data_IF_601215274253
#
_entry.id   IF_601215274253
#
_cell.length_a   1.000
_cell.length_b   1.000
_cell.length_c   1.000
_cell.angle_alpha   90.00
_cell.angle_beta   90.00
_cell.angle_gamma   90.00
#
_symmetry.space_group_name_H-M   'P 1'
#
loop_
_entity.id
_entity.type
_entity.pdbx_description
1 polymer ?
#
# COMPACT_ATOMS: atom_id res chain seq x y z
N UNK A 1 -9.60 -33.59 -6.23
CA UNK A 1 -9.34 -32.39 -7.40
C UNK A 1 -9.31 -31.25 -6.75
N UNK A 2 -10.61 -30.57 -6.07
CA UNK A 2 -10.74 -29.42 -6.21
C UNK A 2 -10.50 -28.70 -4.96
N UNK A 3 -9.20 -29.61 -4.00
CA UNK A 3 -8.40 -28.98 -2.97
C UNK A 3 -6.98 -28.02 -3.56
N UNK A 4 -6.98 -29.02 -4.63
CA UNK A 4 -5.55 -28.83 -5.57
C UNK A 4 -6.21 -27.74 -6.56
N UNK A 5 -7.33 -27.15 -6.76
CA UNK A 5 -7.68 -26.14 -7.70
C UNK A 5 -7.41 -24.71 -6.60
N UNK A 6 -8.35 -25.01 -5.62
CA UNK A 6 -8.07 -23.98 -4.70
C UNK A 6 -7.00 -23.31 -4.33
N UNK A 7 -5.98 -24.34 -4.06
CA UNK A 7 -4.90 -23.65 -3.58
C UNK A 7 -3.58 -23.15 -4.65
N UNK A 8 -4.02 -23.38 -6.01
CA UNK A 8 -3.16 -22.90 -7.31
C UNK A 8 -3.95 -21.34 -7.11
N UNK A 9 -5.62 -21.20 -7.05
CA UNK A 9 -6.13 -19.80 -7.62
C UNK A 9 -6.08 -19.15 -6.43
N UNK A 10 -5.90 -19.41 -5.49
CA UNK A 10 -5.97 -18.23 -4.40
C UNK A 10 -4.47 -17.53 -4.27
N UNK A 11 -2.87 -18.52 -4.75
CA UNK A 11 -2.55 -17.16 -5.21
C UNK A 11 -2.83 -16.33 -6.34
N UNK A 12 -3.48 -16.86 -7.38
CA UNK A 12 -3.86 -15.65 -8.83
C UNK A 12 -4.76 -14.51 -7.95
N UNK A 13 -5.46 -15.42 -7.10
CA UNK A 13 -6.24 -14.08 -6.84
C UNK A 13 -5.82 -13.11 -5.82
N UNK A 14 -4.44 -14.25 -5.04
CA UNK A 14 -3.99 -13.00 -4.11
C UNK A 14 -2.78 -12.30 -5.05
N UNK A 15 -2.33 -12.59 -5.88
CA UNK A 15 -1.38 -11.66 -6.60
C UNK A 15 -2.29 -10.27 -7.43
N UNK A 16 -4.01 -11.13 -8.13
CA UNK A 16 -4.64 -9.91 -8.65
C UNK A 16 -4.99 -9.03 -7.15
N UNK A 17 -5.30 -9.31 -5.76
CA UNK A 17 -5.54 -8.28 -4.79
C UNK A 17 -4.31 -7.84 -4.45
N UNK A 18 -3.23 -8.43 -4.68
CA UNK A 18 -1.93 -8.02 -3.51
C UNK A 18 -1.39 -6.65 -4.38
N UNK A 19 -1.80 -5.89 -5.84
CA UNK A 19 -1.39 -4.94 -6.18
C UNK A 19 -1.83 -3.75 -6.42
N UNK A 20 -2.82 -3.35 -6.08
CA UNK A 20 -3.94 -2.45 -6.04
C UNK A 20 -3.81 -1.19 -5.02
N UNK A 21 -3.20 -0.53 -4.33
CA UNK A 21 -2.98 0.90 -3.58
C UNK A 21 -2.58 1.80 -3.87
N UNK A 22 -2.28 2.06 -5.74
CA UNK A 22 -2.53 3.49 -5.81
C UNK A 22 -3.79 3.79 -4.98
N UNK A 23 -4.65 5.08 -4.90
CA UNK A 23 -5.17 5.46 -4.54
C UNK A 23 -5.53 5.65 -5.94
N UNK A 24 -6.80 5.48 -6.80
CA UNK A 24 -7.15 5.35 -8.12
C UNK A 24 -7.00 7.29 -7.69
N UNK A 25 -6.04 7.71 -8.86
CA UNK A 25 -6.31 9.24 -9.15
C UNK A 25 -8.00 9.73 -9.02
N UNK A 26 -8.16 10.44 -8.18
CA UNK A 26 -9.41 10.80 -7.98
C UNK A 26 -9.32 12.26 -8.24
N UNK A 27 -9.62 13.04 -9.91
CA UNK A 27 -9.68 14.02 -9.92
C UNK A 27 -9.98 15.05 -8.52
N UNK A 28 -9.18 15.83 -8.39
CA UNK A 28 -9.56 16.84 -7.20
C UNK A 28 -9.65 16.22 -5.77
N UNK A 29 -8.63 15.84 -5.51
CA UNK A 29 -8.26 15.05 -4.45
C UNK A 29 -6.81 15.86 -3.65
N UNK A 30 -7.16 17.01 -3.40
CA UNK A 30 -6.15 17.86 -3.28
C UNK A 30 -6.08 17.72 -1.54
N UNK A 31 -5.10 17.99 -1.20
CA UNK A 31 -5.14 18.25 0.52
C UNK A 31 -3.65 17.49 1.59
N UNK A 32 -4.05 17.90 2.43
CA UNK A 32 -2.81 17.13 3.30
C UNK A 32 -3.44 15.87 4.21
N UNK A 33 -2.77 15.38 4.59
CA UNK A 33 -2.72 14.00 5.24
C UNK A 33 -1.49 13.85 6.39
N UNK A 34 -2.16 13.42 7.93
CA UNK A 34 -1.69 12.66 8.79
C UNK A 34 -2.05 11.25 9.00
N UNK A 35 -1.01 10.03 9.25
CA UNK A 35 -1.80 9.02 9.63
C UNK A 35 -0.76 8.66 10.81
N UNK A 36 -0.90 8.29 12.06
CA UNK A 36 -0.10 7.20 13.15
C UNK A 36 -0.77 5.87 13.09
N UNK A 37 0.39 4.82 13.03
CA UNK A 37 -0.19 3.14 12.85
C UNK A 37 1.02 2.80 14.33
N UNK A 38 0.50 1.81 14.46
CA UNK A 38 0.82 0.50 15.57
C UNK A 38 0.34 -0.39 15.46
N UNK A 39 1.88 -1.65 15.34
CA UNK A 39 1.91 -2.77 14.86
C UNK A 39 2.54 -3.11 16.32
N UNK A 40 1.67 -4.32 16.99
CA UNK A 40 2.41 -5.43 17.66
C UNK A 40 2.25 -6.64 17.25
N UNK A 41 3.43 -7.44 17.32
CA UNK A 41 3.63 -8.67 17.42
C UNK A 41 3.93 -9.68 18.56
N UNK A 42 3.29 -11.50 18.20
CA UNK A 42 3.65 -11.53 19.47
C UNK A 42 3.51 -13.28 19.00
N UNK A 43 4.65 -14.48 19.07
CA UNK A 43 4.32 -15.67 19.36
C UNK A 43 5.54 -16.62 19.62
N UNK A 44 5.61 -17.65 20.45
CA UNK A 44 6.11 -18.21 20.59
C UNK A 44 7.35 -18.94 19.16
N UNK A 45 8.50 -18.84 19.63
CA UNK A 45 9.51 -19.13 18.66
C UNK A 45 9.85 -18.32 17.35
N UNK A 46 8.88 -17.55 17.00
CA UNK A 46 9.07 -16.72 16.09
C UNK A 46 9.92 -15.17 15.90
N UNK A 47 10.67 -14.68 15.59
CA UNK A 47 10.81 -12.90 15.68
C UNK A 47 9.50 -11.95 15.65
N UNK A 48 9.53 -11.55 16.60
CA UNK A 48 8.82 -10.49 16.88
C UNK A 48 8.97 -8.72 16.30
N UNK A 49 8.28 -8.11 15.82
CA UNK A 49 8.19 -6.62 15.70
C UNK A 49 6.89 -6.29 15.81
N UNK A 50 7.76 -5.48 17.00
CA UNK A 50 6.33 -3.96 17.43
C UNK A 50 7.04 -2.83 16.94
N UNK A 51 6.03 -2.10 16.01
CA UNK A 51 6.36 -0.96 14.83
C UNK A 51 5.05 -0.04 15.45
N UNK A 52 5.65 1.16 15.39
CA UNK A 52 5.13 2.87 15.80
C UNK A 52 5.44 3.84 14.57
N UNK A 53 4.49 4.26 13.56
CA UNK A 53 4.74 5.21 12.87
C UNK A 53 3.96 6.39 12.97
N UNK A 54 4.19 7.26 12.36
CA UNK A 54 3.98 8.36 11.41
C UNK A 54 4.19 8.76 9.98
N UNK A 55 2.68 9.48 9.45
CA UNK A 55 3.01 9.68 8.33
C UNK A 55 2.59 10.90 7.57
N UNK A 56 2.86 11.43 6.58
CA UNK A 56 2.30 12.97 6.44
C UNK A 56 2.40 12.98 4.61
N UNK A 57 1.13 13.17 4.41
CA UNK A 57 1.16 12.93 2.46
C UNK A 57 0.30 14.38 2.24
N UNK A 58 1.15 14.89 1.34
CA UNK A 58 0.49 15.77 0.30
C UNK A 58 -0.06 15.47 -1.35
N UNK A 59 -0.72 16.26 -1.53
CA UNK A 59 -1.03 15.65 -2.76
C UNK A 59 -2.09 17.27 -3.51
N UNK A 60 -1.40 17.81 -4.45
CA UNK A 60 -1.63 19.07 -5.29
C UNK A 60 -2.06 18.81 -6.87
N UNK A 61 -2.94 19.69 -7.29
CA UNK A 61 -2.96 20.08 -8.41
C UNK A 61 -1.99 20.78 -8.89
N UNK A 62 -1.33 20.07 -10.58
CA UNK A 62 -0.54 20.55 -11.19
C UNK A 62 -0.95 21.30 -12.68
N UNK A 63 -1.45 20.52 -13.35
CA UNK A 63 -2.28 20.69 -14.33
C UNK A 63 -3.23 19.96 -14.94
N UNK A 64 -3.44 20.59 -16.55
CA UNK A 64 -4.83 20.35 -16.92
C UNK A 64 -4.34 20.11 -18.72
N UNK A 65 -4.17 18.96 -19.09
CA UNK A 65 -4.08 19.08 -20.71
C UNK A 65 -5.07 18.17 -21.26
N UNK A 66 -5.62 18.86 -22.06
CA UNK A 66 -6.88 17.70 -22.86
C UNK A 66 -7.70 17.23 -21.94
N UNK A 67 -8.05 16.12 -22.01
CA UNK A 67 -8.91 14.74 -21.11
C UNK A 67 -8.03 14.31 -19.67
N UNK A 68 -7.00 15.29 -19.53
CA UNK A 68 -5.69 14.36 -18.48
C UNK A 68 -5.35 15.87 -17.61
N UNK A 69 -5.85 15.32 -16.32
CA UNK A 69 -5.69 16.29 -15.45
C UNK A 69 -4.42 15.31 -14.36
N UNK A 70 -3.49 16.56 -14.56
CA UNK A 70 -1.97 15.76 -13.64
C UNK A 70 -2.08 16.69 -12.31
N UNK A 71 -1.85 15.77 -10.96
CA UNK A 71 -1.25 15.82 -9.27
C UNK A 71 0.14 15.49 -9.24
N UNK A 72 0.74 16.28 -8.54
CA UNK A 72 1.74 16.10 -7.83
C UNK A 72 1.85 15.48 -6.36
N UNK A 73 2.28 15.01 -6.05
CA UNK A 73 2.36 14.64 -4.59
C UNK A 73 3.56 14.11 -3.87
N UNK A 74 3.62 14.80 -2.26
CA UNK A 74 4.95 13.95 -1.58
C UNK A 74 4.09 12.62 -0.36
N UNK A 75 5.32 11.71 0.32
CA UNK A 75 4.76 11.62 1.82
C UNK A 75 6.18 11.31 2.27
N UNK A 76 5.58 11.35 3.46
CA UNK A 76 7.18 11.36 4.15
C UNK A 76 6.73 10.58 5.42
N UNK A 77 7.20 9.50 5.73
CA UNK A 77 6.73 8.34 7.18
C UNK A 77 8.25 8.28 7.85
N UNK A 78 7.68 8.28 8.77
CA UNK A 78 8.89 7.44 10.32
C UNK A 78 8.52 6.31 10.48
N UNK A 79 8.77 5.42 11.10
CA UNK A 79 8.65 4.03 11.76
C UNK A 79 9.47 3.67 12.60
N UNK A 80 9.18 3.38 13.76
CA UNK A 80 9.85 3.00 15.19
C UNK A 80 10.28 1.43 15.39
N UNK A 81 10.99 0.57 15.15
CA UNK A 81 10.71 -0.70 15.41
C UNK A 81 11.59 -1.04 16.66
N UNK A 82 10.77 -2.55 17.38
CA UNK A 82 11.14 -2.78 18.45
C UNK A 82 11.01 -4.60 18.52
N UNK A 83 12.42 -5.07 17.96
CA UNK A 83 12.78 -5.98 18.04
C UNK A 83 12.74 -7.15 18.70
N UNK A 84 12.12 -8.27 18.78
CA UNK A 84 12.49 -9.18 19.78
C UNK A 84 13.25 -10.40 19.07
N UNK A 85 13.94 -11.44 19.56
CA UNK A 85 14.74 -12.71 18.81
C UNK A 85 14.61 -12.74 17.38
N UNK A 86 15.30 -11.38 16.76
CA UNK A 86 15.31 -11.09 15.27
C UNK A 86 16.83 -11.52 15.39
N UNK A 87 16.85 -11.91 13.78
CA UNK A 87 18.14 -11.41 13.61
C UNK A 87 18.66 -10.11 12.69
N UNK A 88 18.06 -9.31 12.52
CA UNK A 88 18.16 -8.05 12.17
C UNK A 88 17.67 -6.84 13.27
N UNK A 89 19.05 -6.30 13.83
CA UNK A 89 18.74 -4.50 14.78
C UNK A 89 18.41 -3.65 13.76
N UNK A 90 17.75 -2.56 13.53
CA UNK A 90 17.62 -1.06 13.36
C UNK A 90 16.27 -0.60 13.98
N UNK A 91 16.42 0.56 14.52
CA UNK A 91 15.03 1.25 15.72
C UNK A 91 14.20 2.07 14.76
N UNK A 92 14.53 2.64 13.67
CA UNK A 92 14.43 3.50 12.89
C UNK A 92 14.20 3.63 11.54
N UNK A 93 13.07 3.24 11.03
CA UNK A 93 13.06 3.31 8.88
C UNK A 93 12.70 4.89 8.86
N UNK A 94 12.95 5.55 8.05
CA UNK A 94 12.50 6.78 7.37
C UNK A 94 12.51 6.94 6.18
N UNK A 95 11.25 6.58 5.56
CA UNK A 95 10.48 7.02 4.40
C UNK A 95 9.98 8.41 3.78
N UNK A 96 10.79 8.39 2.14
CA UNK A 96 10.04 9.78 1.71
C UNK A 96 10.18 9.29 0.32
N UNK A 97 8.74 9.76 -0.29
CA UNK A 97 8.46 9.57 -1.86
C UNK A 97 7.80 11.17 -2.35
N UNK A 98 7.85 11.11 -3.48
CA UNK A 98 7.86 11.75 -4.48
C UNK A 98 6.80 11.43 -5.98
N UNK A 99 5.60 12.03 -6.03
CA UNK A 99 4.71 10.91 -7.20
C UNK A 99 3.85 12.02 -8.05
N UNK A 100 4.15 11.87 -8.87
CA UNK A 100 3.61 12.32 -10.32
C UNK A 100 2.49 11.47 -10.80
N UNK A 101 1.19 11.79 -10.67
CA UNK A 101 -0.30 11.29 -11.13
C UNK A 101 -1.35 11.84 -11.98
N UNK A 102 -1.55 11.14 -13.23
CA UNK A 102 -2.18 11.48 -14.23
C UNK A 102 -3.88 10.94 -14.21
N UNK A 103 -4.62 11.29 -14.12
CA UNK A 103 -6.15 10.76 -14.90
C UNK A 103 -6.99 11.51 -16.19
N UNK A 104 -7.16 10.56 -16.32
CA UNK A 104 -8.50 11.13 -18.21
C UNK A 104 -9.36 10.23 -17.75
N UNK A 105 -10.86 10.65 -17.89
CA UNK A 105 -11.76 10.37 -18.26
C UNK A 105 -12.68 10.88 -18.91
N UNK A 106 -13.39 9.88 -20.30
CA UNK A 106 -13.85 9.68 -21.40
C UNK A 106 -15.48 10.10 -21.07
N UNK A 107 -16.27 10.26 -21.85
CA UNK A 107 -17.64 10.17 -22.00
C UNK A 107 -18.47 8.82 -21.60
N UNK A 108 -17.67 8.31 -22.36
CA UNK A 108 -17.94 6.62 -22.53
C UNK A 108 -17.84 5.40 -21.92
N UNK A 109 -17.51 6.21 -20.15
CA UNK A 109 -17.09 5.48 -19.19
C UNK A 109 -16.41 4.83 -19.31
N UNK A 110 -15.08 5.33 -20.03
CA UNK A 110 -13.49 4.89 -19.73
C UNK A 110 -13.00 5.34 -19.04
N UNK A 111 -12.03 5.36 -18.15
CA UNK A 111 -10.70 5.97 -17.37
C UNK A 111 -9.33 5.62 -17.17
N UNK A 112 -8.23 6.33 -17.81
CA UNK A 112 -7.29 5.57 -17.70
C UNK A 112 -6.81 6.35 -16.44
N UNK A 113 -5.16 5.62 -15.71
CA UNK A 113 -4.48 6.72 -15.23
C UNK A 113 -2.92 6.16 -15.71
N UNK A 114 -2.25 6.92 -15.04
CA UNK A 114 -0.57 6.57 -14.92
C UNK A 114 0.00 7.40 -13.83
N UNK A 115 0.64 6.97 -13.11
CA UNK A 115 1.45 7.14 -11.77
C UNK A 115 3.59 6.78 -11.92
N UNK A 116 3.94 7.82 -11.67
CA UNK A 116 5.28 7.63 -11.33
C UNK A 116 5.61 8.19 -10.03
N UNK A 117 6.70 7.36 -9.15
CA UNK A 117 6.61 7.22 -7.66
C UNK A 117 7.60 7.17 -7.44
N UNK A 118 8.78 7.86 -7.15
CA UNK A 118 10.53 7.81 -6.47
C UNK A 118 10.07 7.65 -5.07
N UNK A 119 10.63 6.86 -4.41
CA UNK A 119 11.00 6.49 -3.14
C UNK A 119 11.92 6.44 -2.34
N UNK A 120 12.54 7.02 -1.21
CA UNK A 120 13.29 6.62 -0.69
C UNK A 120 12.96 6.00 0.54
N UNK A 121 13.33 5.06 1.22
CA UNK A 121 13.18 4.00 2.60
C UNK A 121 14.42 3.75 3.07
N UNK A 122 15.05 4.20 4.28
CA UNK A 122 16.53 4.01 4.92
C UNK A 122 15.74 3.95 6.37
N UNK A 123 16.93 3.20 7.09
CA UNK A 123 17.57 2.91 8.26
C UNK A 123 18.06 3.82 8.71
N UNK A 124 18.25 4.40 10.32
CA UNK A 124 18.95 5.91 10.64
C UNK A 124 20.49 5.77 10.37
N UNK A 125 20.77 6.60 9.93
CA UNK A 125 22.10 6.90 9.76
C UNK A 125 22.29 6.22 8.16
N UNK A 126 21.51 5.89 7.11
CA UNK A 126 21.51 5.59 6.33
C UNK A 126 20.96 6.92 5.78
N UNK A 127 21.69 7.56 3.86
CA UNK A 127 21.14 8.58 3.38
C UNK A 127 19.90 7.86 2.24
N UNK A 128 18.66 8.55 2.71
CA UNK A 128 17.74 8.29 1.57
C UNK A 128 17.59 8.17 0.16
N UNK A 129 19.04 8.59 -0.31
CA UNK A 129 19.34 8.57 -1.64
C UNK A 129 20.24 7.85 -2.20
N UNK A 130 20.74 6.30 -0.91
CA UNK A 130 20.84 5.25 -1.49
C UNK A 130 19.97 3.95 -1.14
N UNK A 131 18.73 4.79 -0.63
CA UNK A 131 17.91 3.90 -0.81
C UNK A 131 16.79 4.32 -2.03
N UNK A 132 16.94 4.60 -3.08
CA UNK A 132 16.22 5.27 -3.84
C UNK A 132 15.35 4.09 -5.18
N UNK A 133 14.08 3.43 -4.85
CA UNK A 133 13.40 2.76 -6.02
C UNK A 133 12.55 3.58 -6.54
N UNK A 134 12.42 3.23 -7.90
CA UNK A 134 11.20 3.90 -8.62
C UNK A 134 9.84 3.10 -8.96
N UNK A 135 8.83 3.59 -8.71
CA UNK A 135 7.43 2.19 -9.33
C UNK A 135 6.84 3.62 -10.18
N UNK A 136 6.43 2.84 -11.36
CA UNK A 136 5.44 3.40 -12.50
C UNK A 136 4.30 2.16 -12.47
N UNK A 137 2.97 2.96 -12.68
CA UNK A 137 1.97 2.28 -12.82
C UNK A 137 0.96 3.05 -13.89
N UNK A 138 0.30 2.06 -14.47
CA UNK A 138 -0.43 2.73 -15.21
C UNK A 138 -1.95 1.89 -15.45
N UNK A 139 -3.24 1.96 -15.66
CA UNK A 139 -3.96 1.73 -15.97
C UNK A 139 -5.04 1.86 -16.58
N UNK A 140 -6.13 1.24 -16.87
CA UNK A 140 -7.47 1.51 -17.79
C UNK A 140 -8.33 0.90 -16.77
N UNK A 141 -9.51 1.76 -16.83
CA UNK A 141 -11.19 0.83 -16.05
C UNK A 141 -12.08 1.52 -17.42
N UNK A 142 -13.04 0.52 -17.69
CA UNK A 142 -14.37 -0.10 -18.40
C UNK A 142 -15.42 0.29 -17.80
N UNK A 143 -16.37 1.06 -17.24
CA UNK A 143 -17.68 0.85 -16.75
C UNK A 143 -18.26 -0.06 -17.57
N UNK A 144 -18.59 -1.07 -17.33
CA UNK A 144 -19.77 -2.11 -17.79
C UNK A 144 -21.34 -2.13 -17.99
N UNK A 145 -21.65 -1.00 -16.57
CA UNK A 145 -23.09 -1.04 -15.94
C UNK A 145 -22.74 -0.29 -15.20
N UNK A 146 -23.91 0.47 -14.50
CA UNK A 146 -24.09 1.76 -13.39
C UNK A 146 -23.58 1.13 -12.11
N UNK A 147 -23.29 -0.63 -12.10
CA UNK A 147 -23.14 -1.28 -10.76
C UNK A 147 -21.43 -1.81 -10.95
N UNK A 148 -21.02 -1.74 -12.15
CA UNK A 148 -19.76 -3.07 -12.58
C UNK A 148 -18.63 -2.13 -13.63
N UNK A 149 -17.55 -1.98 -13.29
CA UNK A 149 -16.55 -1.45 -13.27
C UNK A 149 -15.49 -2.92 -13.70
N UNK A 150 -14.92 -3.07 -14.47
CA UNK A 150 -13.75 -3.77 -15.03
C UNK A 150 -12.16 -3.07 -15.45
N UNK A 151 -11.31 -3.62 -15.13
CA UNK A 151 -9.80 -2.89 -15.56
C UNK A 151 -8.65 -3.56 -15.66
N UNK A 152 -8.14 -2.80 -15.63
CA UNK A 152 -6.30 -3.68 -15.32
C UNK A 152 -5.37 -2.59 -15.04
N UNK A 153 -4.54 -2.99 -14.32
CA UNK A 153 -3.25 -2.38 -13.89
C UNK A 153 -2.10 -2.79 -14.23
N UNK A 154 -1.24 -2.13 -14.36
CA UNK A 154 0.29 -2.53 -15.19
C UNK A 154 1.39 -2.01 -14.16
N UNK A 155 1.90 -2.88 -13.42
CA UNK A 155 2.95 -1.92 -12.18
C UNK A 155 4.15 -3.01 -12.92
N UNK A 156 5.22 -1.50 -13.08
CA UNK A 156 6.45 -1.61 -12.91
C UNK A 156 7.65 -1.08 -11.53
N UNK A 157 8.31 -1.58 -10.67
CA UNK A 157 8.75 -0.89 -10.18
C UNK A 157 10.26 -2.24 -9.64
N UNK A 158 11.05 -0.79 -9.22
CA UNK A 158 12.75 -1.38 -8.66
C UNK A 158 12.31 -2.04 -7.27
N UNK A 159 13.02 -2.77 -6.93
CA UNK A 159 13.03 -3.33 -5.36
C UNK A 159 14.53 -3.30 -4.58
N UNK A 160 14.04 -2.84 -3.56
CA UNK A 160 15.78 -2.94 -2.89
C UNK A 160 16.21 -4.80 -2.20
N UNK A 161 15.26 -5.10 -2.20
CA UNK A 161 16.03 -6.79 -1.65
C UNK A 161 15.43 -7.54 -3.24
N UNK A 162 15.10 -7.13 -4.01
CA UNK A 162 14.93 -8.83 -5.13
C UNK A 162 14.87 -7.88 -6.62
N UNK A 163 14.94 -8.18 -7.57
CA UNK A 163 14.92 -8.38 -8.55
C UNK A 163 13.65 -7.10 -9.64
N UNK A 164 13.90 -6.37 -10.04
CA UNK A 164 12.83 -5.16 -10.45
C UNK A 164 11.53 -6.43 -10.91
N UNK A 165 10.48 -5.57 -10.86
CA UNK A 165 9.55 -6.90 -11.29
C UNK A 165 8.32 -5.67 -12.21
N UNK A 166 7.99 -6.71 -13.07
CA UNK A 166 6.64 -6.15 -14.12
C UNK A 166 5.52 -6.89 -13.74
N UNK A 167 4.62 -6.55 -13.72
CA UNK A 167 2.82 -7.17 -13.39
C UNK A 167 1.51 -6.22 -14.36
N UNK A 168 1.12 -7.70 -14.51
CA UNK A 168 -0.37 -7.11 -15.10
C UNK A 168 -1.62 -8.01 -14.16
N UNK A 169 -2.18 -6.87 -13.44
CA UNK A 169 -3.03 -7.21 -12.47
C UNK A 169 -4.57 -7.24 -12.80
N UNK A 170 -5.65 -7.76 -12.71
CA UNK A 170 -7.13 -7.06 -13.34
C UNK A 170 -7.84 -6.42 -12.07
N UNK A 171 -8.40 -5.61 -12.50
CA UNK A 171 -8.86 -4.86 -11.40
C UNK A 171 -10.95 -4.84 -12.06
N UNK A 172 -11.71 -4.69 -10.66
CA UNK A 172 -13.28 -4.25 -10.80
C UNK A 172 -13.18 -3.47 -9.57
N UNK A 173 -14.67 -3.16 -9.69
CA UNK A 173 -15.45 -2.68 -8.95
C UNK A 173 -17.02 -2.82 -8.93
N UNK A 174 -17.35 -3.72 -8.36
CA UNK A 174 -18.86 -4.40 -8.43
C UNK A 174 -19.78 -3.90 -7.05
N UNK A 175 -20.72 -2.88 -7.46
CA UNK A 175 -21.68 -2.27 -6.28
C UNK A 175 -22.77 -3.52 -6.63
N UNK A 176 -23.34 -4.32 -5.76
CA UNK A 176 -24.53 -5.34 -5.59
C UNK A 176 -25.29 -4.83 -4.43
N UNK A 177 -25.11 -4.33 -3.96
CA UNK A 177 -26.62 -3.55 -3.29
C UNK A 177 -26.12 -2.09 -3.00
N UNK A 178 -27.35 -1.65 -2.76
CA UNK A 178 -27.27 0.00 -2.88
C UNK A 178 -26.27 0.64 -2.13
N UNK A 179 -25.68 0.34 -1.22
CA UNK A 179 -24.72 0.91 -0.08
C UNK A 179 -23.45 -0.40 0.08
N UNK A 180 -23.10 -1.51 -0.89
CA UNK A 180 -22.64 -2.32 -0.30
C UNK A 180 -21.72 -2.23 -2.11
N UNK A 181 -20.56 -2.42 -1.58
CA UNK A 181 -19.20 -2.46 -3.02
C UNK A 181 -18.10 -3.50 -2.34
N UNK A 182 -17.90 -4.51 -3.67
CA UNK A 182 -16.68 -5.04 -3.51
C UNK A 182 -15.91 -4.77 -4.73
N UNK A 183 -14.44 -4.42 -4.49
CA UNK A 183 -13.59 -4.00 -5.29
C UNK A 183 -12.28 -4.62 -4.96
N UNK A 184 -11.02 -4.54 -5.97
CA UNK A 184 -9.69 -4.67 -5.89
C UNK A 184 -9.18 -3.03 -5.28
N UNK A 185 -8.37 -2.81 -4.69
CA UNK A 185 -7.33 -1.86 -4.63
C UNK A 185 -5.94 -2.18 -4.76
N UNK A 186 -4.63 -1.60 -4.72
CA UNK A 186 -3.43 -2.00 -5.25
C UNK A 186 -3.14 -3.25 -4.58
N UNK A 187 -3.02 -3.74 -3.46
CA UNK A 187 -2.43 -4.62 -2.59
C UNK A 187 -3.63 -5.32 -1.96
N UNK A 188 -4.54 -5.25 -2.42
CA UNK A 188 -5.89 -5.34 -1.75
C UNK A 188 -7.65 -5.62 -1.99
N UNK A 189 -8.44 -6.39 -1.49
CA UNK A 189 -9.25 -6.84 -1.75
C UNK A 189 -10.66 -6.13 -0.87
N UNK A 190 -11.24 -5.29 -1.48
CA UNK A 190 -12.27 -4.05 -0.18
C UNK A 190 -13.93 -4.50 -0.22
N UNK A 191 -13.67 -4.89 0.39
CA UNK A 191 -15.95 -4.94 0.85
C UNK A 191 -16.06 -3.70 1.63
N UNK A 192 -16.68 -3.01 1.10
CA UNK A 192 -16.92 -1.29 1.60
C UNK A 192 -18.63 -1.15 1.98
N UNK A 193 -19.07 -0.89 2.91
CA UNK A 193 -20.68 -0.22 3.52
C UNK A 193 -20.53 1.05 3.55
N UNK A 194 -21.36 1.77 2.42
CA UNK A 194 -21.90 3.28 2.85
C UNK A 194 -23.26 3.18 4.21
N UNK A 195 -22.71 3.91 5.24
CA UNK A 195 -23.36 3.92 6.39
C UNK A 195 -24.41 4.88 6.13
N UNK A 196 -23.93 5.98 5.99
CA UNK A 196 -25.09 6.99 5.69
C UNK A 196 -24.34 8.05 5.04
N UNK A 197 -24.16 9.30 4.73
CA UNK A 197 -23.74 10.01 3.82
C UNK A 197 -22.32 10.80 4.51
N UNK A 198 -22.01 10.47 5.19
CA UNK A 198 -20.66 10.69 5.99
C UNK A 198 -19.78 9.58 6.45
N UNK A 199 -20.44 8.49 6.65
CA UNK A 199 -19.75 7.28 7.21
C UNK A 199 -19.69 5.64 6.58
N UNK A 200 -18.41 5.41 6.15
CA UNK A 200 -18.76 4.44 5.50
C UNK A 200 -17.47 3.16 6.21
N UNK A 201 -17.85 1.82 6.24
CA UNK A 201 -16.93 1.13 7.22
C UNK A 201 -16.81 0.23 5.91
N UNK A 202 -15.61 -0.70 6.46
CA UNK A 202 -14.51 -1.35 5.03
C UNK A 202 -14.48 -2.94 6.20
N UNK A 203 -14.11 -4.24 5.19
CA UNK A 203 -13.38 -5.06 5.68
C UNK A 203 -12.37 -5.13 4.68
N UNK A 204 -11.14 -5.07 4.82
CA UNK A 204 -9.96 -5.34 3.56
C UNK A 204 -9.09 -6.74 4.11
N UNK A 205 -8.54 -6.94 2.55
CA UNK A 205 -7.54 -8.05 2.94
C UNK A 205 -6.39 -7.56 2.47
N UNK A 206 -5.46 -7.01 2.75
CA UNK A 206 -4.44 -6.64 2.49
C UNK A 206 -3.02 -7.22 2.95
N UNK A 207 -2.26 -6.90 1.42
CA UNK A 207 -1.21 -7.63 1.50
C UNK A 207 -0.04 -6.20 1.86
N UNK A 208 0.72 -6.51 2.79
CA UNK A 208 1.67 -5.39 3.05
C UNK A 208 2.96 -5.53 3.06
N UNK A 209 3.74 -4.13 2.33
CA UNK A 209 5.45 -4.73 2.20
C UNK A 209 5.84 -3.19 2.54
N UNK A 210 7.34 -4.05 3.04
CA UNK A 210 8.34 -2.63 3.13
C UNK A 210 9.08 -2.93 2.93
N UNK A 211 9.92 -2.51 2.88
CA UNK A 211 11.41 -2.14 2.29
C UNK A 211 12.10 -0.91 2.40
N UNK A 212 13.56 -1.38 3.12
CA UNK A 212 14.55 -0.40 3.33
C UNK A 212 15.90 -0.64 3.10
N UNK A 213 16.53 0.27 2.84
CA UNK A 213 18.32 0.13 3.02
C UNK A 213 18.15 0.77 4.50
N UNK A 214 19.16 -0.69 4.55
CA UNK A 214 19.79 -0.52 6.37
C UNK A 214 21.74 -0.33 6.47
N UNK A 215 21.54 0.39 6.96
CA UNK A 215 23.47 0.15 7.42
C UNK A 215 23.87 -0.53 7.26
N UNK A 216 24.96 -0.31 6.52
CA UNK A 216 26.09 -1.31 6.37
C UNK A 216 26.64 -2.07 7.32
N UNK A 217 26.46 -3.77 6.78
CA UNK A 217 27.15 -4.44 7.82
C UNK A 217 28.21 -5.31 7.53
N UNK A 218 29.32 -5.45 8.42
CA UNK A 218 31.12 -5.71 7.56
C UNK A 218 31.56 -5.41 6.54
N UNK A 219 31.06 -3.66 6.13
CA UNK A 219 31.24 -2.97 4.96
C UNK A 219 30.52 -3.69 3.55
N UNK A 220 29.36 -4.55 3.29
CA UNK A 220 28.86 -4.84 2.84
C UNK A 220 27.32 -4.14 2.90
N UNK A 221 26.92 -3.68 1.63
CA UNK A 221 25.58 -3.35 1.40
C UNK A 221 24.44 -4.59 2.15
N UNK A 222 23.85 -3.54 3.02
CA UNK A 222 22.16 -4.58 3.48
C UNK A 222 21.01 -3.82 3.33
N UNK A 223 20.24 -4.84 3.18
CA UNK A 223 18.80 -4.24 2.67
C UNK A 223 17.92 -4.89 3.48
N UNK A 224 16.48 -4.38 3.50
CA UNK A 224 15.50 -5.24 4.18
C UNK A 224 14.03 -4.58 3.54
N UNK A 225 13.47 -5.92 3.91
CA UNK A 225 12.13 -6.28 3.56
C UNK A 225 11.06 -6.92 4.17
N UNK A 226 9.43 -6.27 4.31
CA UNK A 226 8.91 -7.37 5.23
C UNK A 226 7.49 -7.44 4.07
N UNK A 227 7.06 -8.67 4.62
CA UNK A 227 5.36 -8.70 3.51
C UNK A 227 4.52 -9.28 4.63
N UNK A 228 3.41 -8.80 5.12
CA UNK A 228 2.39 -9.18 5.69
C UNK A 228 1.05 -9.03 4.99
N UNK A 229 0.54 -10.34 5.15
CA UNK A 229 -0.98 -10.53 4.89
C UNK A 229 -2.26 -10.12 6.44
N UNK A 230 -2.90 -9.49 6.33
CA UNK A 230 -3.96 -8.70 7.19
C UNK A 230 -4.99 -8.41 6.42
N UNK A 231 -6.17 -8.97 7.85
CA UNK A 231 -7.55 -8.73 7.48
C UNK A 231 -7.91 -7.47 8.50
N UNK A 232 -8.34 -6.25 7.72
CA UNK A 232 -8.51 -4.83 8.34
C UNK A 232 -9.74 -4.45 8.63
N UNK A 233 -10.45 -3.99 9.47
CA UNK A 233 -11.57 -3.30 9.46
C UNK A 233 -11.11 -1.91 9.16
N UNK A 234 -11.76 -1.29 8.27
CA UNK A 234 -12.01 0.40 8.60
C UNK A 234 -12.92 1.23 8.65
N UNK A 235 -13.43 2.26 9.64
CA UNK A 235 -14.46 2.94 9.90
C UNK A 235 -13.76 4.68 9.83
N UNK A 236 -14.53 5.25 8.29
CA UNK A 236 -14.24 6.50 7.55
C UNK A 236 -15.51 7.37 7.74
N UNK A 237 -15.07 8.34 8.50
CA UNK A 237 -16.33 9.77 8.59
C UNK A 237 -16.03 10.78 7.23
N UNK A 238 -16.62 11.37 6.52
CA UNK A 238 -16.21 12.65 5.66
C UNK A 238 -17.35 13.50 6.17
N UNK A 239 -16.17 14.65 6.58
CA UNK A 239 -17.22 15.47 6.30
C UNK A 239 -16.61 17.22 6.58
N UNK A 240 -17.40 18.10 5.91
CA UNK A 240 -16.51 19.67 5.97
C UNK A 240 -15.31 19.75 5.18
N UNK A 241 -14.99 19.05 4.15
CA UNK A 241 -13.51 19.03 3.67
C UNK A 241 -12.81 18.03 4.35
N UNK A 242 -13.19 17.11 5.25
CA UNK A 242 -12.21 16.60 6.13
C UNK A 242 -12.43 15.26 6.54
N UNK A 243 -11.57 14.09 6.23
CA UNK A 243 -12.01 12.80 6.40
C UNK A 243 -10.50 12.33 7.37
N UNK A 244 -11.89 11.64 8.13
CA UNK A 244 -11.02 10.54 9.39
C UNK A 244 -11.19 9.42 9.17
N UNK A 245 -10.06 8.58 9.70
CA UNK A 245 -10.02 6.94 9.46
C UNK A 245 -9.65 5.96 10.91
N UNK A 246 -10.56 5.26 11.00
CA UNK A 246 -10.07 4.18 11.85
C UNK A 246 -9.72 3.09 11.51
N UNK A 247 -8.66 2.53 11.13
CA UNK A 247 -8.10 0.93 10.91
C UNK A 247 -7.62 0.02 12.10
N UNK A 248 -8.68 -1.23 11.82
CA UNK A 248 -7.91 -2.20 13.30
C UNK A 248 -7.85 -3.31 12.75
N UNK A 249 -6.87 -4.25 12.76
CA UNK A 249 -6.59 -5.41 12.22
C UNK A 249 -5.84 -6.30 12.52
N UNK A 250 -5.57 -7.43 12.15
CA UNK A 250 -4.78 -8.68 11.91
C UNK A 250 -4.07 -9.19 11.16
N UNK A 251 -2.54 -9.03 11.23
CA UNK A 251 -1.72 -9.67 10.53
C UNK A 251 -1.78 -11.17 10.86
N UNK A 252 -1.64 -12.44 10.18
CA UNK A 252 -1.96 -13.45 10.01
C UNK A 252 -0.50 -14.22 9.46
N UNK A 253 -0.22 -14.02 8.61
CA UNK A 253 0.81 -14.27 7.89
C UNK A 253 1.72 -13.29 7.55
N UNK A 254 3.37 -13.29 7.90
CA UNK A 254 4.12 -12.09 8.13
C UNK A 254 5.52 -13.15 7.78
N UNK A 255 6.13 -12.27 6.79
CA UNK A 255 7.80 -12.94 6.56
C UNK A 255 8.79 -11.85 6.61
N UNK A 256 9.99 -11.75 6.97
CA UNK A 256 10.81 -10.78 6.67
C UNK A 256 12.22 -11.50 5.63
N UNK A 257 12.89 -10.23 5.08
CA UNK A 257 13.98 -10.76 4.24
C UNK A 257 15.45 -9.92 4.37
N UNK A 258 16.20 -10.38 4.59
CA UNK A 258 17.35 -9.52 4.78
C UNK A 258 18.97 -9.67 4.12
N UNK A 259 19.27 -9.02 2.92
CA UNK A 259 20.12 -9.11 2.18
C UNK A 259 21.35 -8.60 2.27
N UNK A 260 22.24 -9.23 2.68
CA UNK A 260 24.13 -8.77 2.85
C UNK A 260 24.81 -9.29 1.51
N UNK A 261 25.37 -8.56 1.19
CA UNK A 261 26.53 -8.58 0.31
C UNK A 261 25.99 -9.86 -0.70
N UNK A 262 24.87 -9.28 -1.29
CA UNK A 262 24.02 -10.76 -2.04
C UNK A 262 23.68 -11.88 -1.68
N UNK A 263 23.46 -11.85 -0.59
CA UNK A 263 23.25 -13.73 0.26
C UNK A 263 22.13 -13.14 1.41
N UNK A 264 21.01 -13.89 0.74
CA UNK A 264 19.27 -13.24 1.25
C UNK A 264 19.22 -14.19 2.45
N UNK A 265 18.34 -14.08 3.57
CA UNK A 265 18.03 -14.63 4.43
C UNK A 265 16.82 -14.20 4.88
N UNK A 266 15.79 -15.60 5.33
CA UNK A 266 14.37 -14.94 5.46
C UNK A 266 13.84 -15.99 6.41
N UNK A 267 13.34 -15.05 7.13
CA UNK A 267 12.73 -15.47 8.86
C UNK A 267 11.14 -15.33 8.72
N UNK A 268 10.21 -16.14 9.40
CA UNK A 268 8.97 -15.54 9.75
C UNK A 268 8.62 -14.74 10.81
N UNK A 269 7.81 -14.01 10.54
CA UNK A 269 7.25 -12.96 11.79
C UNK A 269 6.33 -13.55 12.45
N UNK A 270 6.42 -13.26 13.65
CA UNK A 270 4.78 -13.17 14.06
C UNK A 270 4.13 -12.55 14.00
N UNK A 271 2.25 -13.10 13.89
CA UNK A 271 0.87 -12.74 13.55
C UNK A 271 0.98 -11.15 14.87
N UNK A 272 0.07 -10.04 14.23
CA UNK A 272 -0.17 -9.19 14.99
C UNK A 272 -1.17 -8.60 14.65
N UNK A 273 -1.70 -7.56 15.89
CA UNK A 273 -2.57 -6.81 15.82
C UNK A 273 -1.68 -5.44 14.93
N UNK A 274 -2.69 -4.51 14.29
CA UNK A 274 -2.71 -2.87 13.19
C UNK A 274 -3.24 -2.69 13.99
N UNK A 275 -3.11 -1.15 14.21
CA UNK A 275 -3.91 -0.22 14.85
C UNK A 275 -3.42 1.21 13.38
N UNK A 276 -4.30 1.49 12.81
CA UNK A 276 -4.06 2.92 12.14
C UNK A 276 -5.12 4.41 12.22
N UNK A 277 -4.63 5.47 13.03
CA UNK A 277 -5.65 6.44 12.44
C UNK A 277 -5.21 7.53 12.11
N UNK A 278 -6.07 8.08 10.93
CA UNK A 278 -5.58 9.01 10.00
C UNK A 278 -6.69 10.27 9.54
N UNK A 279 -6.48 11.52 9.39
CA UNK A 279 -7.31 12.48 8.60
C UNK A 279 -6.57 13.57 7.86
N UNK A 280 -7.12 13.57 6.70
CA UNK A 280 -6.61 14.52 5.82
C UNK A 280 -7.87 15.25 5.36
N UNK A 281 -6.96 16.71 5.35
CA UNK A 281 -7.77 17.44 4.93
C UNK A 281 -7.72 18.26 3.27
N UNK A 282 -8.93 18.68 2.91
CA UNK A 282 -8.88 19.17 1.68
C UNK A 282 -9.18 20.41 1.86
N UNK A 283 -8.69 21.14 0.52
CA UNK A 283 -8.50 22.68 0.47
C UNK A 283 -9.54 22.91 -0.73
#
# INVERSE_FOLDING_TARGET
>A
MIRSMISRLLPLLFAAAVFAEAPRPRPGFEGVGVRFTSASASGSGKAEDSATGFEVTGNFPLLKSGSWQYDWGFRYAQTRHDWTAAPVSFDLIRGASLNLSGYASTEAGRSRYAVLQVNGDAAEGVSLGDALTVQALYGADWRRSDTFTLGYLFLAETRAVRSPMVLVVPTFRWQFAPDWSLGTGRKSLVLERKLDEAWRASLTLAYQQEEARLADFAGQRQDYESERVAALFGLRRTADGRTDELTLGWAFRAQARREVGGVESEYDLAPGLLISLGSRWRF
#
